data_IF_041562446282
#
_entry.id   IF_041562446282
#
_cell.length_a   1.000
_cell.length_b   1.000
_cell.length_c   1.000
_cell.angle_alpha   90.00
_cell.angle_beta   90.00
_cell.angle_gamma   90.00
#
_symmetry.space_group_name_H-M   'P 1'
#
loop_
_entity.id
_entity.type
_entity.pdbx_description
1 polymer ?
#
# COMPACT_ATOMS: atom_id res chain seq x y z
N UNK A 1 26.47 4.36 -1.55
CA UNK A 1 26.05 2.90 -0.66
C UNK A 1 25.40 2.65 -1.97
N UNK A 2 25.16 1.38 -2.11
CA UNK A 2 25.06 0.60 -2.88
C UNK A 2 23.77 -0.43 -2.24
N UNK A 3 22.37 -0.10 -2.41
CA UNK A 3 21.23 -0.45 -2.19
C UNK A 3 20.58 -1.55 -3.00
N UNK A 4 20.35 -3.11 -3.22
CA UNK A 4 19.35 -4.00 -3.69
C UNK A 4 18.25 -4.39 -3.21
N UNK A 5 17.29 -4.20 -3.87
CA UNK A 5 16.07 -4.37 -3.59
C UNK A 5 15.71 -5.59 -4.11
N UNK A 6 14.57 -6.48 -3.29
CA UNK A 6 14.14 -7.35 -3.56
C UNK A 6 12.67 -7.78 -3.92
N UNK A 7 11.74 -7.74 -5.19
CA UNK A 7 10.45 -7.68 -4.79
C UNK A 7 9.71 -8.76 -6.35
N UNK A 8 8.52 -9.00 -6.50
CA UNK A 8 8.31 -10.18 -7.30
C UNK A 8 8.46 -9.46 -8.60
N UNK A 9 8.15 -8.37 -8.78
CA UNK A 9 7.91 -7.37 -10.14
C UNK A 9 6.91 -6.39 -9.95
N UNK A 10 7.28 -5.37 -10.89
CA UNK A 10 6.51 -4.01 -10.59
C UNK A 10 6.01 -3.21 -11.91
N UNK A 11 5.25 -4.28 -12.43
CA UNK A 11 4.88 -4.27 -13.80
C UNK A 11 3.10 -3.63 -13.51
N UNK A 12 2.60 -4.41 -12.01
CA UNK A 12 1.47 -4.08 -12.22
C UNK A 12 1.35 -2.69 -11.50
N UNK A 13 0.56 -1.51 -11.88
CA UNK A 13 -0.03 -0.61 -11.17
C UNK A 13 -0.29 -0.35 -9.58
N UNK A 14 0.56 -0.79 -8.48
CA UNK A 14 -0.15 -1.20 -6.93
C UNK A 14 0.46 -0.18 -6.30
N UNK A 15 0.54 0.24 -5.27
CA UNK A 15 1.14 0.87 -4.24
C UNK A 15 2.47 0.47 -4.07
N UNK A 16 3.17 -0.59 -3.17
CA UNK A 16 4.39 -1.11 -3.30
C UNK A 16 5.17 -0.96 -4.57
N UNK A 17 4.79 -1.64 -5.68
CA UNK A 17 5.44 -0.95 -6.70
C UNK A 17 5.62 0.42 -6.81
N UNK A 18 5.09 1.58 -6.61
CA UNK A 18 5.04 2.67 -7.00
C UNK A 18 5.84 3.28 -5.66
N UNK A 19 5.52 2.76 -4.85
CA UNK A 19 6.87 3.24 -3.63
C UNK A 19 7.97 3.18 -3.90
N UNK A 20 8.81 1.54 -4.30
CA UNK A 20 9.98 1.50 -4.82
C UNK A 20 10.34 2.19 -5.67
N UNK A 21 9.79 2.23 -6.76
CA UNK A 21 10.27 3.27 -7.92
C UNK A 21 10.40 4.53 -7.39
N UNK A 22 9.48 5.37 -6.71
CA UNK A 22 9.89 6.40 -5.77
C UNK A 22 11.27 6.68 -4.66
N UNK A 23 11.36 5.94 -4.06
CA UNK A 23 12.48 5.51 -3.50
C UNK A 23 13.52 5.29 -4.25
N UNK A 24 13.52 4.14 -5.34
CA UNK A 24 14.56 3.57 -5.68
C UNK A 24 15.11 5.17 -6.57
N UNK A 25 14.37 6.16 -7.22
CA UNK A 25 14.46 7.12 -8.21
C UNK A 25 15.37 8.57 -7.22
N UNK A 26 14.76 8.32 -5.83
CA UNK A 26 15.12 9.07 -4.83
C UNK A 26 16.24 9.02 -4.36
N UNK A 27 17.06 8.10 -4.53
CA UNK A 27 18.09 7.28 -4.02
C UNK A 27 18.84 7.36 -5.11
N UNK A 28 19.03 7.75 -6.49
CA UNK A 28 19.80 7.67 -7.43
C UNK A 28 19.85 8.91 -7.50
N UNK A 29 18.94 10.23 -7.24
CA UNK A 29 19.47 11.13 -7.62
C UNK A 29 20.18 12.13 -6.11
N UNK A 30 20.51 10.76 -5.27
CA UNK A 30 20.64 11.39 -4.07
C UNK A 30 22.20 11.08 -4.22
N UNK A 31 23.05 10.54 -5.22
CA UNK A 31 24.09 9.81 -5.33
C UNK A 31 24.39 7.84 -4.56
N UNK A 32 22.77 7.45 -4.33
CA UNK A 32 23.35 6.26 -4.51
C UNK A 32 23.07 5.20 -5.82
N UNK A 33 24.19 4.03 -5.39
CA UNK A 33 23.73 3.12 -6.63
C UNK A 33 22.49 2.29 -5.63
N UNK A 34 21.43 1.78 -6.70
CA UNK A 34 20.53 0.95 -6.65
C UNK A 34 20.36 -0.08 -7.80
N UNK A 35 19.97 -0.94 -7.25
CA UNK A 35 19.69 -2.32 -7.94
C UNK A 35 18.50 -2.99 -7.59
N UNK A 36 17.62 -2.97 -7.98
CA UNK A 36 16.06 -4.00 -8.24
C UNK A 36 16.20 -5.40 -8.90
N UNK A 37 16.46 -6.64 -8.10
CA UNK A 37 16.14 -7.58 -8.21
C UNK A 37 14.97 -8.11 -8.49
N UNK A 38 13.93 -8.43 -9.58
CA UNK A 38 12.89 -9.27 -10.01
C UNK A 38 12.59 -10.72 -10.27
N UNK A 39 11.64 -11.63 -9.86
CA UNK A 39 11.48 -12.58 -10.08
C UNK A 39 10.44 -13.17 -11.09
N UNK A 40 9.41 -12.33 -11.62
CA UNK A 40 8.50 -12.42 -12.30
C UNK A 40 8.46 -10.94 -13.47
N UNK A 41 9.02 -10.23 -13.45
CA UNK A 41 9.20 -8.80 -14.49
C UNK A 41 8.62 -10.08 -15.79
N UNK A 42 9.68 -10.68 -16.58
CA UNK A 42 9.62 -11.20 -17.52
C UNK A 42 9.23 -10.27 -18.74
N UNK A 43 10.44 -9.23 -18.97
CA UNK A 43 10.25 -8.36 -20.36
C UNK A 43 8.73 -7.13 -19.93
N UNK A 44 8.25 -7.34 -19.21
CA UNK A 44 7.07 -6.46 -19.12
C UNK A 44 7.35 -5.19 -18.63
N UNK A 45 6.81 -4.03 -19.45
CA UNK A 45 7.37 -2.77 -19.01
C UNK A 45 6.64 -2.67 -17.55
N UNK A 46 7.63 -1.01 -16.96
CA UNK A 46 7.59 -1.11 -15.79
C UNK A 46 6.13 -0.31 -15.23
N UNK A 47 5.33 0.27 -14.48
CA UNK A 47 3.83 0.38 -14.16
C UNK A 47 4.18 1.69 -13.56
N UNK A 48 5.43 2.43 -13.23
CA UNK A 48 5.67 3.67 -13.00
C UNK A 48 7.27 3.78 -13.26
N UNK A 49 7.41 5.42 -13.80
CA UNK A 49 8.57 5.88 -14.18
C UNK A 49 9.78 5.26 -13.68
N UNK A 50 10.76 5.00 -13.83
CA UNK A 50 12.61 4.41 -12.88
C UNK A 50 13.34 5.60 -13.79
N UNK A 51 13.84 6.05 -13.26
CA UNK A 51 15.25 6.00 -13.68
C UNK A 51 15.99 5.10 -14.21
N UNK A 52 16.77 5.75 -15.18
CA UNK A 52 17.60 4.76 -16.43
C UNK A 52 18.86 4.44 -15.74
N UNK A 53 19.16 5.55 -14.54
CA UNK A 53 20.41 5.19 -13.50
C UNK A 53 20.24 3.54 -12.78
N UNK A 54 18.65 3.42 -12.52
CA UNK A 54 18.72 2.21 -11.45
C UNK A 54 19.07 0.47 -12.43
N UNK A 55 19.52 -0.09 -12.12
CA UNK A 55 19.88 -1.53 -12.30
C UNK A 55 18.68 -2.28 -12.14
N UNK A 56 18.40 -2.81 -13.37
CA UNK A 56 17.22 -4.05 -12.98
C UNK A 56 17.82 -5.18 -13.66
N UNK A 57 17.40 -6.21 -12.68
CA UNK A 57 17.60 -7.87 -12.98
C UNK A 57 16.76 -8.59 -12.93
N UNK A 58 16.20 -9.19 -13.86
CA UNK A 58 14.80 -10.71 -13.85
C UNK A 58 15.73 -11.42 -13.46
N UNK A 59 15.36 -12.57 -12.64
CA UNK A 59 15.95 -13.62 -12.21
C UNK A 59 14.91 -14.71 -12.72
N UNK A 60 13.93 -14.44 -13.15
CA UNK A 60 12.87 -15.05 -14.22
C UNK A 60 12.45 -16.35 -13.62
N UNK A 61 12.27 -16.36 -12.14
CA UNK A 61 11.42 -17.22 -11.33
C UNK A 61 10.42 -18.34 -11.95
N UNK A 62 9.48 -17.60 -12.02
CA UNK A 62 8.47 -17.83 -12.67
C UNK A 62 7.56 -18.60 -11.58
N UNK A 63 7.26 -17.66 -9.81
CA UNK A 63 6.30 -18.32 -9.08
C UNK A 63 4.90 -18.23 -9.47
N UNK A 64 4.50 -17.36 -10.97
CA UNK A 64 2.96 -17.06 -11.13
C UNK A 64 2.80 -17.68 -11.97
N UNK A 65 3.58 -18.87 -12.48
CA UNK A 65 3.11 -19.68 -13.87
C UNK A 65 1.80 -20.66 -13.42
N UNK A 66 2.47 -21.05 -12.07
CA UNK A 66 1.76 -22.38 -11.22
C UNK A 66 0.29 -21.68 -10.58
N UNK A 67 0.01 -20.34 -10.68
CA UNK A 67 -1.03 -19.51 -9.60
C UNK A 67 -2.58 -20.02 -10.32
N UNK A 68 -2.65 -20.60 -11.20
CA UNK A 68 -4.28 -21.64 -11.95
C UNK A 68 -3.95 -23.27 -11.43
N UNK A 69 -2.63 -23.75 -11.45
CA UNK A 69 -2.61 -25.32 -10.85
C UNK A 69 -2.66 -25.73 -9.57
N UNK A 70 -3.27 -26.99 -9.16
CA UNK A 70 -3.68 -27.53 -8.11
C UNK A 70 -3.13 -27.38 -6.70
N UNK A 71 -3.51 -27.59 -5.87
CA UNK A 71 -1.97 -27.22 -4.60
C UNK A 71 -0.78 -28.25 -4.35
N UNK A 72 -1.26 -29.63 -4.92
CA UNK A 72 -0.46 -30.27 -5.32
C UNK A 72 0.84 -30.00 -6.52
N UNK A 73 0.57 -29.20 -7.54
CA UNK A 73 1.52 -28.35 -8.33
C UNK A 73 2.19 -28.10 -7.51
N UNK A 74 1.30 -27.33 -6.83
CA UNK A 74 2.53 -25.90 -6.14
C UNK A 74 3.46 -26.57 -4.90
N UNK A 75 3.04 -27.11 -3.98
CA UNK A 75 3.80 -28.15 -3.20
C UNK A 75 4.85 -28.87 -3.90
N UNK A 76 4.58 -29.54 -5.48
CA UNK A 76 6.28 -30.00 -6.01
C UNK A 76 6.98 -28.83 -6.88
N UNK A 77 6.63 -28.23 -7.28
CA UNK A 77 7.29 -27.37 -7.80
C UNK A 77 7.84 -26.04 -6.87
N UNK A 78 7.43 -25.81 -6.15
CA UNK A 78 7.59 -24.82 -4.73
C UNK A 78 9.53 -24.91 -4.34
N UNK A 79 9.46 -26.44 -4.07
CA UNK A 79 11.03 -26.32 -3.25
C UNK A 79 12.13 -26.03 -4.75
N UNK A 80 11.85 -26.73 -5.73
CA UNK A 80 12.76 -26.67 -7.05
C UNK A 80 13.08 -24.83 -6.79
N UNK A 81 11.87 -24.51 -7.17
CA UNK A 81 12.00 -22.57 -7.70
C UNK A 81 12.54 -22.15 -6.97
N UNK A 82 12.50 -22.22 -5.19
CA UNK A 82 13.51 -21.84 -3.99
C UNK A 82 14.75 -21.84 -4.04
N UNK A 83 15.19 -22.90 -4.56
CA UNK A 83 16.90 -24.14 -4.72
C UNK A 83 16.94 -23.00 -5.80
N UNK A 84 16.57 -22.80 -7.36
CA UNK A 84 16.69 -21.91 -8.40
C UNK A 84 16.78 -20.29 -8.22
N UNK A 85 15.97 -19.81 -7.03
CA UNK A 85 15.73 -18.30 -6.97
C UNK A 85 16.97 -18.06 -5.62
N UNK A 86 17.38 -19.08 -4.56
CA UNK A 86 18.41 -18.95 -3.55
C UNK A 86 19.85 -18.86 -4.91
N UNK A 87 20.35 -19.81 -5.80
CA UNK A 87 21.44 -19.51 -6.28
C UNK A 87 21.49 -18.87 -6.66
N UNK A 88 20.33 -18.37 -7.81
CA UNK A 88 20.12 -16.86 -8.58
C UNK A 88 20.60 -15.30 -7.97
N UNK A 89 20.31 -15.63 -6.86
CA UNK A 89 19.98 -14.19 -6.11
C UNK A 89 21.16 -14.20 -5.36
N UNK A 90 21.93 -15.22 -5.37
CA UNK A 90 23.66 -15.53 -4.14
C UNK A 90 24.73 -15.10 -5.35
N UNK A 91 24.20 -15.66 -6.29
CA UNK A 91 25.30 -15.19 -7.56
C UNK A 91 25.00 -13.49 -7.84
N UNK A 92 23.67 -12.77 -8.11
CA UNK A 92 23.97 -11.53 -8.17
C UNK A 92 24.16 -11.04 -7.20
N UNK A 93 23.96 -11.12 -5.45
CA UNK A 93 24.97 -10.55 -4.61
C UNK A 93 25.92 -10.71 -4.52
N UNK A 94 27.14 -11.78 -4.83
CA UNK A 94 28.06 -12.13 -4.98
C UNK A 94 28.79 -10.99 -6.26
N UNK A 95 28.22 -10.97 -7.19
CA UNK A 95 28.80 -10.16 -8.59
C UNK A 95 28.69 -8.40 -8.20
N UNK A 96 27.49 -8.15 -7.81
CA UNK A 96 26.93 -6.99 -7.11
C UNK A 96 27.40 -6.16 -5.85
N UNK A 97 27.53 -7.08 -5.09
CA UNK A 97 28.37 -6.94 -3.41
C UNK A 97 28.06 -6.07 -3.04
N UNK A 98 26.27 -5.60 -2.52
CA UNK A 98 25.73 -4.23 -2.08
C UNK A 98 26.12 -4.32 -0.84
N UNK A 99 26.56 -3.01 -0.11
CA UNK A 99 26.08 -2.32 0.98
C UNK A 99 25.18 -3.24 1.59
N UNK A 100 23.63 -3.15 1.55
CA UNK A 100 22.25 -3.41 1.72
C UNK A 100 21.58 -4.57 1.01
N UNK A 101 20.90 -5.35 1.16
CA UNK A 101 19.80 -6.19 0.74
C UNK A 101 18.62 -6.06 1.59
N UNK A 102 17.24 -5.71 0.57
CA UNK A 102 16.14 -5.10 1.30
C UNK A 102 15.50 -6.15 0.59
N UNK A 103 14.47 -6.65 1.25
CA UNK A 103 13.10 -7.53 1.11
C UNK A 103 11.99 -7.37 1.15
N UNK A 104 11.34 -6.86 -0.04
CA UNK A 104 9.89 -6.36 -0.05
C UNK A 104 8.98 -7.24 0.52
N UNK A 105 9.29 -8.16 1.37
CA UNK A 105 8.42 -9.37 1.49
C UNK A 105 7.81 -10.62 0.80
N UNK A 106 8.64 -10.36 -0.40
CA UNK A 106 7.95 -11.53 -1.30
C UNK A 106 8.78 -12.53 -1.71
N UNK A 107 8.67 -13.54 -2.71
CA UNK A 107 9.41 -15.08 -2.27
C UNK A 107 10.62 -15.29 -2.18
N UNK A 108 11.85 -14.14 -1.60
CA UNK A 108 12.95 -14.20 -1.25
C UNK A 108 12.91 -14.22 0.41
N UNK A 109 12.35 -14.07 1.16
CA UNK A 109 11.68 -13.30 2.23
C UNK A 109 12.32 -14.69 3.14
N UNK A 110 12.35 -16.13 3.38
CA UNK A 110 13.36 -17.02 3.65
C UNK A 110 14.39 -17.24 2.99
N UNK A 111 15.18 -16.79 1.80
CA UNK A 111 16.10 -16.86 1.39
C UNK A 111 17.31 -15.90 2.41
N UNK A 112 16.81 -14.79 1.52
CA UNK A 112 18.01 -13.26 1.72
C UNK A 112 18.26 -13.67 3.00
N UNK A 113 18.04 -13.88 4.14
CA UNK A 113 18.32 -13.75 5.50
C UNK A 113 19.56 -15.16 5.54
N UNK A 114 19.60 -15.82 4.75
CA UNK A 114 20.39 -17.14 4.83
C UNK A 114 21.54 -17.29 3.49
N UNK A 115 21.58 -16.11 3.20
CA UNK A 115 22.91 -15.38 2.30
C UNK A 115 23.95 -14.70 2.82
N UNK A 116 25.21 -15.06 2.81
CA UNK A 116 26.31 -14.61 3.53
C UNK A 116 27.42 -14.19 2.42
N UNK A 117 27.09 -12.93 1.88
CA UNK A 117 27.35 -12.52 1.00
C UNK A 117 27.91 -11.10 1.48
N UNK A 118 27.97 -10.50 2.97
CA UNK A 118 28.21 -9.69 3.33
C UNK A 118 27.90 -8.40 3.28
N UNK A 119 26.28 -8.02 2.66
CA UNK A 119 25.50 -7.27 2.47
C UNK A 119 24.60 -7.49 4.23
N UNK A 120 24.20 -6.52 5.03
CA UNK A 120 23.16 -6.12 5.54
C UNK A 120 21.56 -6.19 5.19
N UNK A 121 20.98 -7.14 5.92
CA UNK A 121 20.06 -7.67 5.62
C UNK A 121 18.75 -6.81 6.41
N UNK A 122 18.11 -6.24 5.20
CA UNK A 122 16.81 -5.27 5.69
C UNK A 122 15.50 -6.36 5.56
N UNK A 123 14.23 -5.93 6.14
CA UNK A 123 13.39 -6.43 5.55
C UNK A 123 12.10 -5.37 5.76
N UNK A 124 11.16 -5.08 4.72
CA UNK A 124 10.51 -3.66 4.44
C UNK A 124 9.15 -4.76 4.36
N UNK A 125 8.00 -3.99 4.92
CA UNK A 125 6.75 -4.92 5.40
C UNK A 125 5.61 -3.79 5.00
N UNK A 126 4.63 -3.66 3.65
CA UNK A 126 3.90 -3.00 2.89
C UNK A 126 2.42 -3.59 3.72
N UNK A 127 1.92 -4.02 4.62
CA UNK A 127 0.74 -5.07 5.53
C UNK A 127 0.73 -4.77 6.46
N UNK A 128 -0.32 -5.18 7.33
CA UNK A 128 -0.40 -5.18 8.66
C UNK A 128 -0.08 -6.70 9.00
N UNK A 129 0.36 -6.72 10.58
CA UNK A 129 0.96 -7.66 10.64
C UNK A 129 -0.27 -8.63 11.21
N UNK A 130 -1.64 -8.41 10.66
CA UNK A 130 -2.37 -9.46 11.23
C UNK A 130 -3.45 -9.58 9.67
N UNK A 131 -2.09 -9.61 8.27
CA UNK A 131 -2.92 -9.66 6.87
C UNK A 131 -3.63 -10.79 7.13
N UNK A 132 -2.80 -11.84 7.38
CA UNK A 132 -3.31 -13.07 7.06
C UNK A 132 -4.62 -13.67 8.03
N UNK A 133 -4.21 -13.44 9.08
CA UNK A 133 -5.42 -13.43 10.06
C UNK A 133 -7.11 -12.32 9.58
N UNK A 134 -6.44 -11.97 8.82
CA UNK A 134 -7.86 -11.03 8.45
C UNK A 134 -8.80 -11.60 7.03
N UNK A 135 -8.21 -12.00 6.52
CA UNK A 135 -8.37 -12.81 5.35
C UNK A 135 -10.18 -13.46 6.16
N UNK A 136 -10.51 -13.78 7.71
CA UNK A 136 -11.64 -14.66 7.65
C UNK A 136 -11.36 -16.06 7.71
N UNK A 137 -10.90 -16.35 7.11
CA UNK A 137 -10.96 -18.04 6.84
C UNK A 137 -11.34 -18.74 7.95
N UNK A 138 -12.63 -20.33 8.08
CA UNK A 138 -12.85 -20.57 8.91
C UNK A 138 -11.88 -22.34 8.73
N UNK A 139 -12.11 -22.82 10.08
CA UNK A 139 -11.45 -24.60 9.46
C UNK A 139 -10.13 -24.20 9.73
N UNK A 140 -9.39 -25.44 9.17
CA UNK A 140 -8.22 -25.72 9.11
C UNK A 140 -7.15 -24.71 8.21
N UNK A 141 -8.04 -24.06 7.34
CA UNK A 141 -7.21 -22.52 6.96
C UNK A 141 -6.56 -21.39 7.48
N UNK A 142 -7.54 -21.13 9.20
CA UNK A 142 -7.90 -20.33 9.80
C UNK A 142 -6.12 -21.09 10.91
N UNK A 143 -6.34 -22.30 10.95
CA UNK A 143 -5.16 -23.17 11.75
C UNK A 143 -4.18 -22.69 10.85
N UNK A 144 -3.90 -22.42 9.92
CA UNK A 144 -2.56 -22.75 8.97
C UNK A 144 -1.98 -20.98 8.97
N UNK A 145 -3.12 -20.25 8.75
CA UNK A 145 -2.96 -18.60 8.88
C UNK A 145 -2.27 -18.29 9.74
N UNK A 146 -2.67 -19.22 11.26
CA UNK A 146 -2.49 -18.45 13.03
C UNK A 146 -0.94 -19.24 13.00
N UNK A 147 -0.63 -20.46 11.86
CA UNK A 147 0.87 -20.94 12.07
C UNK A 147 1.92 -19.78 10.82
N UNK A 148 1.64 -19.90 9.97
CA UNK A 148 2.00 -18.99 9.02
C UNK A 148 2.37 -17.42 9.64
N UNK A 149 1.10 -17.00 10.25
CA UNK A 149 1.19 -15.89 11.53
C UNK A 149 2.71 -15.70 12.38
N UNK A 150 2.94 -17.10 12.66
CA UNK A 150 3.89 -17.16 14.10
C UNK A 150 4.85 -17.76 13.28
N UNK A 151 4.96 -18.19 11.72
CA UNK A 151 6.46 -18.38 11.43
C UNK A 151 7.42 -17.15 10.84
N UNK A 152 6.00 -15.87 10.52
CA UNK A 152 6.22 -14.22 9.79
C UNK A 152 7.04 -13.72 11.12
N UNK A 153 6.59 -13.72 12.61
CA UNK A 153 7.06 -13.26 13.68
C UNK A 153 8.51 -13.93 13.80
N UNK A 154 8.93 -15.53 13.73
CA UNK A 154 10.61 -15.93 14.00
C UNK A 154 10.89 -15.56 12.10
N UNK A 155 10.42 -15.26 11.36
CA UNK A 155 11.39 -14.84 10.10
C UNK A 155 11.82 -13.38 10.64
N UNK A 156 11.06 -12.22 10.44
CA UNK A 156 11.27 -10.91 10.99
C UNK A 156 12.56 -10.67 11.47
N UNK A 157 12.65 -11.22 12.58
CA UNK A 157 13.93 -11.41 13.69
C UNK A 157 14.79 -11.76 13.28
N UNK A 158 15.07 -12.49 11.79
CA UNK A 158 16.32 -13.20 10.85
C UNK A 158 16.89 -11.97 10.43
N UNK A 159 16.87 -10.80 9.90
CA UNK A 159 16.90 -9.50 9.57
C UNK A 159 17.79 -8.56 10.72
N UNK A 160 18.53 -7.79 10.07
CA UNK A 160 19.48 -6.65 10.67
C UNK A 160 18.91 -5.69 11.40
N UNK A 161 17.65 -5.68 10.33
CA UNK A 161 16.47 -4.14 10.72
C UNK A 161 15.18 -4.55 10.08
N UNK A 162 13.84 -4.74 10.72
CA UNK A 162 12.72 -5.25 10.50
C UNK A 162 12.05 -3.55 10.31
N UNK A 163 11.50 -2.87 9.01
CA UNK A 163 10.82 -2.06 8.81
C UNK A 163 9.28 -1.80 8.70
N UNK A 164 8.54 -1.12 9.55
CA UNK A 164 7.09 -1.64 9.46
C UNK A 164 7.03 0.32 9.21
N UNK A 165 5.31 0.12 8.84
CA UNK A 165 5.10 1.26 8.27
C UNK A 165 4.34 2.36 9.50
N UNK A 166 3.70 1.52 10.41
CA UNK A 166 3.22 2.66 11.45
C UNK A 166 3.84 1.88 12.99
N UNK A 167 3.43 3.20 13.81
CA UNK A 167 3.64 2.99 15.30
C UNK A 167 2.52 1.93 15.68
N UNK A 168 1.61 1.96 15.31
CA UNK A 168 0.72 0.79 15.48
C UNK A 168 0.73 -0.86 15.43
N UNK A 169 1.32 -0.91 14.18
CA UNK A 169 1.70 -1.98 13.29
C UNK A 169 3.35 -2.59 13.84
N UNK A 170 4.01 -1.49 14.57
CA UNK A 170 4.97 -1.89 15.28
C UNK A 170 4.60 -2.30 16.57
N UNK A 171 3.76 -1.73 17.54
CA UNK A 171 3.05 -2.46 18.43
C UNK A 171 2.78 -4.28 18.34
N UNK A 172 1.90 -4.44 17.35
CA UNK A 172 1.47 -5.47 17.26
C UNK A 172 2.76 -6.53 16.60
N UNK A 173 3.39 -6.35 15.96
CA UNK A 173 4.74 -7.26 15.91
C UNK A 173 5.48 -7.50 17.32
N UNK A 174 5.15 -6.93 18.70
CA UNK A 174 5.88 -6.61 19.81
C UNK A 174 6.78 -6.28 19.95
N UNK A 175 8.04 -6.35 20.79
CA UNK A 175 9.03 -5.53 21.43
C UNK A 175 9.98 -6.52 20.56
N UNK A 176 10.81 -5.48 19.32
CA UNK A 176 12.33 -6.01 18.79
C UNK A 176 13.10 -4.81 18.52
N UNK A 177 14.22 -5.31 19.23
CA UNK A 177 15.52 -4.01 18.64
C UNK A 177 15.60 -3.47 17.57
N UNK A 178 15.40 -4.94 16.37
CA UNK A 178 15.61 -4.30 15.11
C UNK A 178 14.49 -3.88 14.06
N UNK A 179 13.20 -3.75 15.14
CA UNK A 179 12.11 -2.71 14.72
C UNK A 179 12.50 -1.43 14.31
N UNK A 180 11.97 -0.90 12.65
CA UNK A 180 12.10 0.53 12.89
C UNK A 180 10.42 0.70 12.19
N UNK A 181 10.05 2.24 12.33
CA UNK A 181 9.14 3.18 11.81
C UNK A 181 9.48 3.62 10.81
N UNK A 182 9.50 3.22 9.42
CA UNK A 182 9.26 4.23 8.56
C UNK A 182 8.37 4.04 7.60
N UNK A 183 7.41 4.90 7.40
CA UNK A 183 6.09 5.38 6.73
C UNK A 183 7.03 5.78 5.14
N UNK A 184 5.49 5.49 3.99
CA UNK A 184 6.04 5.00 2.37
C UNK A 184 6.03 6.65 2.77
N UNK A 185 6.36 7.42 1.69
CA UNK A 185 6.75 8.66 0.74
C UNK A 185 5.77 8.84 -0.13
N UNK A 186 5.10 10.33 0.06
CA UNK A 186 4.22 10.56 -1.60
C UNK A 186 4.96 11.65 -1.96
N UNK A 187 5.14 11.69 -3.37
CA UNK A 187 5.93 12.20 -4.61
C UNK A 187 4.62 13.04 -5.19
N UNK A 188 3.93 13.11 -4.73
CA UNK A 188 2.80 14.07 -5.34
C UNK A 188 3.14 15.68 -4.85
N UNK A 189 3.41 16.69 -5.93
CA UNK A 189 3.83 17.87 -5.91
C UNK A 189 2.65 18.89 -6.32
N UNK A 190 1.53 19.09 -6.54
CA UNK A 190 0.71 19.67 -6.68
C UNK A 190 0.58 21.79 -6.79
N UNK A 191 1.01 22.26 -7.38
CA UNK A 191 1.25 23.67 -6.60
C UNK A 191 0.57 24.51 -5.50
N UNK A 192 -0.97 24.15 -5.73
CA UNK A 192 -2.08 24.43 -4.91
C UNK A 192 -3.14 23.14 -4.71
N UNK A 193 -3.74 23.45 -3.51
CA UNK A 193 -4.67 22.17 -3.17
C UNK A 193 -5.86 22.07 -4.33
N UNK A 194 -6.48 20.97 -4.19
CA UNK A 194 -7.59 20.71 -4.72
C UNK A 194 -8.79 21.88 -4.65
N UNK A 195 -9.56 22.70 -5.28
CA UNK A 195 -10.58 23.83 -5.08
C UNK A 195 -11.78 22.96 -4.23
N UNK A 196 -12.01 21.54 -4.38
CA UNK A 196 -13.37 20.87 -3.90
C UNK A 196 -14.45 21.54 -3.54
N UNK A 197 -14.73 21.65 -4.83
CA UNK A 197 -16.06 22.25 -5.52
C UNK A 197 -16.80 20.60 -6.36
N UNK A 198 -16.46 19.85 -6.88
CA UNK A 198 -16.79 19.05 -8.14
C UNK A 198 -18.12 18.39 -7.35
N UNK A 199 -18.00 18.19 -6.16
CA UNK A 199 -19.27 17.60 -5.21
C UNK A 199 -19.17 16.12 -5.85
N UNK A 200 -17.58 15.81 -5.81
CA UNK A 200 -17.56 14.06 -5.71
C UNK A 200 -16.50 13.52 -4.58
N UNK A 201 -17.15 12.64 -4.21
CA UNK A 201 -16.93 11.85 -3.30
C UNK A 201 -16.16 10.53 -3.66
N UNK A 202 -14.84 10.23 -3.75
CA UNK A 202 -13.95 9.67 -4.48
C UNK A 202 -13.13 8.68 -3.35
N UNK A 203 -13.82 7.09 -3.51
CA UNK A 203 -12.88 5.89 -3.05
C UNK A 203 -11.83 5.00 -4.20
N UNK A 204 -10.76 5.12 -3.62
CA UNK A 204 -9.26 4.78 -4.52
C UNK A 204 -8.68 3.28 -4.56
N UNK A 205 -8.64 2.23 -5.08
CA UNK A 205 -8.30 1.04 -4.39
C UNK A 205 -8.80 -0.34 -5.16
N UNK A 206 -8.32 -1.20 -4.99
CA UNK A 206 -8.53 -2.69 -5.98
C UNK A 206 -10.09 -3.33 -5.35
N UNK A 207 -11.17 -3.17 -6.38
CA UNK A 207 -12.25 -4.02 -5.80
C UNK A 207 -12.02 -5.47 -4.86
N UNK A 208 -11.96 -5.29 -4.29
CA UNK A 208 -11.70 -6.51 -2.98
C UNK A 208 -12.07 -6.52 -1.64
N UNK A 209 -12.29 -8.32 -1.29
CA UNK A 209 -13.18 -7.90 0.11
C UNK A 209 -11.94 -6.84 1.56
N UNK A 210 -10.85 -6.34 1.14
CA UNK A 210 -10.43 -5.93 2.16
C UNK A 210 -10.20 -4.28 1.79
N UNK A 211 -11.23 -3.62 1.31
CA UNK A 211 -11.36 -2.59 0.95
C UNK A 211 -12.97 -2.16 1.15
N UNK A 212 -13.62 -3.01 1.58
CA UNK A 212 -15.08 -2.83 2.09
C UNK A 212 -15.58 -1.99 1.04
N UNK A 213 -15.64 -1.84 -0.32
CA UNK A 213 -16.42 -1.25 -1.20
C UNK A 213 -18.01 -1.20 -1.01
N UNK A 214 -18.48 -2.01 -0.74
CA UNK A 214 -20.11 -2.47 -0.49
C UNK A 214 -20.41 -1.63 0.52
N UNK A 215 -19.54 -1.55 1.78
CA UNK A 215 -20.17 -0.93 2.83
C UNK A 215 -20.06 0.65 2.50
N UNK A 216 -19.44 1.16 1.73
CA UNK A 216 -19.09 2.63 1.35
C UNK A 216 -20.51 2.96 0.53
N UNK A 217 -20.65 1.80 -0.52
CA UNK A 217 -22.20 1.91 -0.88
C UNK A 217 -23.72 1.78 -0.39
N UNK A 218 -23.67 1.20 0.68
CA UNK A 218 -24.98 0.94 1.77
C UNK A 218 -24.58 2.35 2.58
N UNK A 219 -23.35 2.84 2.87
CA UNK A 219 -23.61 4.12 3.48
C UNK A 219 -23.74 5.17 2.33
N UNK A 220 -23.46 5.10 1.50
CA UNK A 220 -23.95 6.37 0.69
C UNK A 220 -25.36 6.04 -0.07
N UNK A 221 -25.90 4.86 0.19
CA UNK A 221 -27.59 4.39 0.02
C UNK A 221 -28.02 5.42 1.30
N UNK A 222 -27.62 5.62 1.85
CA UNK A 222 -28.41 6.13 3.84
C UNK A 222 -28.48 7.14 3.57
N UNK A 223 -27.33 8.35 2.77
CA UNK A 223 -27.77 9.67 2.34
C UNK A 223 -28.78 10.04 2.07
N UNK A 224 -29.95 10.80 2.20
CA UNK A 224 -30.94 11.04 1.47
C UNK A 224 -30.91 12.07 0.67
N UNK A 225 -30.16 13.22 0.92
CA UNK A 225 -30.20 14.60 0.21
C UNK A 225 -28.78 14.05 -0.74
N UNK A 226 -28.55 14.22 -1.51
CA UNK A 226 -27.01 14.20 -2.18
C UNK A 226 -26.65 15.23 -2.63
N UNK A 227 -27.57 16.17 -2.86
CA UNK A 227 -27.71 17.74 -3.68
C UNK A 227 -26.31 17.75 -4.93
N UNK A 228 -26.90 16.61 -5.61
CA UNK A 228 -26.15 16.51 -6.90
C UNK A 228 -24.61 16.06 -6.55
N UNK A 229 -24.48 15.59 -5.67
CA UNK A 229 -22.98 14.69 -5.24
C UNK A 229 -22.73 13.28 -5.85
N UNK A 230 -21.69 13.34 -6.23
CA UNK A 230 -21.49 11.59 -6.97
C UNK A 230 -20.51 11.21 -6.01
N UNK A 231 -20.40 9.45 -5.93
CA UNK A 231 -19.56 8.49 -5.57
C UNK A 231 -18.75 7.70 -6.81
N UNK A 232 -17.67 8.14 -6.99
CA UNK A 232 -16.78 7.95 -7.67
C UNK A 232 -15.70 6.72 -7.23
N UNK A 233 -16.07 5.52 -7.70
CA UNK A 233 -14.75 3.96 -7.19
C UNK A 233 -13.66 4.31 -8.51
N UNK A 234 -12.98 4.24 -7.83
CA UNK A 234 -11.51 3.93 -9.17
C UNK A 234 -10.49 3.36 -9.07
N UNK A 235 -10.85 2.35 -9.59
CA UNK A 235 -9.64 0.74 -9.50
C UNK A 235 -10.40 -0.11 -9.67
N UNK A 236 -10.23 -1.51 -10.03
CA UNK A 236 -10.43 -3.10 -10.30
C UNK A 236 -10.40 -3.77 -9.61
N UNK A 237 -11.18 -5.29 -9.87
CA UNK A 237 -10.65 -6.19 -9.04
C UNK A 237 -12.12 -7.35 -9.12
N UNK A 238 -11.89 -8.40 -8.19
CA UNK A 238 -13.03 -9.43 -8.17
C UNK A 238 -14.16 -9.28 -8.15
N UNK A 239 -14.37 -8.02 -7.40
CA UNK A 239 -15.49 -7.69 -6.56
C UNK A 239 -16.53 -6.94 -7.55
N UNK A 240 -15.59 -6.56 -8.98
CA UNK A 240 -16.48 -5.84 -9.66
C UNK A 240 -17.91 -5.98 -10.48
N UNK A 241 -18.47 -7.44 -10.58
CA UNK A 241 -19.64 -7.56 -10.99
C UNK A 241 -20.13 -7.46 -9.66
N UNK A 242 -20.36 -7.81 -8.39
CA UNK A 242 -20.98 -8.15 -7.54
C UNK A 242 -21.40 -6.32 -6.53
N UNK A 243 -20.11 -5.62 -6.76
CA UNK A 243 -20.68 -4.17 -6.62
C UNK A 243 -21.38 -3.56 -7.50
N UNK A 244 -21.68 -3.71 -8.92
CA UNK A 244 -22.63 -3.39 -10.11
C UNK A 244 -23.99 -4.02 -9.74
N UNK A 245 -24.04 -5.12 -9.33
CA UNK A 245 -25.31 -5.91 -8.49
C UNK A 245 -25.78 -4.81 -7.66
N UNK A 246 -24.84 -4.60 -6.44
CA UNK A 246 -25.28 -4.26 -5.36
C UNK A 246 -26.00 -2.53 -5.79
N UNK A 247 -25.30 -1.68 -6.55
CA UNK A 247 -25.58 -0.10 -6.97
C UNK A 247 -26.78 -0.50 -8.03
N UNK A 248 -26.74 -1.02 -8.57
CA UNK A 248 -28.71 -1.63 -9.72
C UNK A 248 -29.53 -2.14 -8.27
N UNK A 249 -29.37 -2.74 -7.62
CA UNK A 249 -30.40 -3.53 -6.94
C UNK A 249 -30.61 -2.47 -5.36
N UNK A 250 -29.59 -1.26 -5.58
CA UNK A 250 -30.21 0.06 -4.95
C UNK A 250 -30.40 0.83 -5.38
N UNK A 251 -30.84 1.16 -6.87
CA UNK A 251 -30.96 2.01 -7.26
C UNK A 251 -30.24 3.46 -7.70
N UNK A 252 -28.89 3.29 -7.35
CA UNK A 252 -28.36 4.12 -6.96
C UNK A 252 -27.31 4.40 -8.29
N UNK A 253 -27.39 4.00 -9.41
CA UNK A 253 -26.53 4.13 -10.92
C UNK A 253 -26.38 5.64 -11.43
N UNK A 254 -27.49 6.59 -10.97
CA UNK A 254 -26.88 8.09 -11.14
C UNK A 254 -26.43 8.54 -10.57
N UNK A 255 -25.69 8.39 -9.01
CA UNK A 255 -24.65 9.03 -8.32
C UNK A 255 -23.65 8.18 -7.86
N UNK A 256 -23.36 6.60 -8.39
CA UNK A 256 -22.31 5.89 -8.24
C UNK A 256 -21.75 5.52 -9.37
N UNK A 257 -20.59 5.80 -9.29
CA UNK A 257 -20.06 5.79 -10.80
C UNK A 257 -18.44 4.64 -10.31
N UNK A 258 -18.99 3.34 -11.24
CA UNK A 258 -17.94 2.62 -11.43
C UNK A 258 -16.97 2.64 -12.15
N UNK A 259 -15.54 3.22 -11.64
CA UNK A 259 -14.36 3.47 -12.58
C UNK A 259 -13.75 2.24 -13.17
N UNK A 260 -12.38 2.34 -13.57
CA UNK A 260 -11.85 1.34 -14.12
C UNK A 260 -10.63 2.02 -12.99
N UNK A 261 -9.68 0.99 -13.15
CA UNK A 261 -7.95 1.57 -12.73
C UNK A 261 -7.50 2.97 -13.38
N UNK A 262 -7.12 4.07 -12.86
CA UNK A 262 -6.33 5.16 -13.59
C UNK A 262 -4.90 5.04 -13.21
N UNK A 263 -4.37 5.94 -14.44
CA UNK A 263 -2.73 5.85 -14.56
C UNK A 263 -2.83 6.99 -13.78
N UNK A 264 -3.18 8.47 -14.22
CA UNK A 264 -3.29 9.31 -13.81
C UNK A 264 -4.03 9.84 -12.45
N UNK A 265 -4.00 9.46 -11.46
CA UNK A 265 -3.98 9.57 -10.04
C UNK A 265 -3.72 10.97 -9.80
N UNK A 266 -3.16 12.22 -10.35
CA UNK A 266 -3.38 13.39 -9.86
C UNK A 266 -4.38 13.84 -10.21
N UNK A 267 -5.13 13.91 -11.65
CA UNK A 267 -6.25 14.03 -12.13
C UNK A 267 -7.60 13.60 -11.18
N UNK A 268 -7.28 12.42 -10.65
CA UNK A 268 -8.07 11.71 -9.93
C UNK A 268 -8.46 12.68 -8.80
N UNK A 269 -7.08 13.30 -7.88
CA UNK A 269 -7.10 14.07 -7.16
C UNK A 269 -7.78 15.23 -6.97
N UNK A 270 -7.52 15.65 -8.11
CA UNK A 270 -7.41 17.03 -8.09
C UNK A 270 -9.22 17.63 -8.81
N UNK A 271 -9.56 16.39 -9.03
CA UNK A 271 -10.83 16.61 -9.30
C UNK A 271 -12.11 15.66 -8.27
N UNK A 272 -11.61 15.68 -6.86
CA UNK A 272 -12.22 15.05 -6.18
C UNK A 272 -12.35 16.36 -4.65
N UNK A 273 -13.49 16.06 -4.26
CA UNK A 273 -14.31 16.91 -2.88
C UNK A 273 -13.93 16.26 -1.77
N UNK A 274 -13.79 14.89 -1.45
CA UNK A 274 -14.06 14.36 -0.41
C UNK A 274 -13.26 12.94 -0.73
N UNK A 275 -12.01 12.58 -0.06
CA UNK A 275 -12.05 10.87 -0.06
C UNK A 275 -12.84 10.02 1.14
N UNK A 276 -13.40 9.16 0.28
CA UNK A 276 -13.84 8.34 1.16
C UNK A 276 -13.37 6.57 1.65
N UNK A 277 -12.75 6.31 2.72
CA UNK A 277 -12.00 4.75 2.76
C UNK A 277 -12.77 3.78 4.10
N UNK A 278 -13.74 2.91 3.11
CA UNK A 278 -14.00 1.83 3.89
C UNK A 278 -13.22 0.79 4.36
N UNK A 279 -12.49 0.64 4.10
CA UNK A 279 -11.20 -0.82 4.48
C UNK A 279 -11.59 -1.17 5.82
N UNK A 280 -11.68 -2.90 5.76
CA UNK A 280 -11.64 -3.65 6.81
C UNK A 280 -10.14 -3.35 7.79
N UNK A 281 -9.02 -3.30 6.57
CA UNK A 281 -7.87 -3.25 7.13
C UNK A 281 -6.98 -2.79 6.28
N UNK A 282 -5.80 -2.12 6.57
CA UNK A 282 -4.91 -1.39 5.89
C UNK A 282 -3.26 -1.48 5.84
N UNK A 283 -2.28 -1.95 5.54
CA UNK A 283 -1.41 -1.36 6.03
C UNK A 283 -0.53 -0.07 6.15
N UNK A 284 -0.19 0.91 5.60
CA UNK A 284 -0.23 2.52 5.11
C UNK A 284 -1.07 2.30 3.85
N UNK A 285 -2.88 3.15 3.87
CA UNK A 285 -3.39 3.65 2.91
C UNK A 285 -2.87 4.72 2.10
N UNK A 286 -2.08 4.75 1.09
CA UNK A 286 -1.84 5.37 -0.12
C UNK A 286 -2.49 6.13 -0.72
N UNK A 287 -3.90 6.17 -0.60
CA UNK A 287 -4.56 6.85 -0.84
C UNK A 287 -4.87 8.51 -0.30
N UNK A 288 -4.62 7.95 1.43
CA UNK A 288 -4.89 8.63 2.00
C UNK A 288 -3.61 9.49 2.01
N UNK A 289 -2.56 9.29 1.93
CA UNK A 289 -1.60 10.14 1.86
C UNK A 289 -1.83 10.91 0.88
N UNK A 290 -1.68 10.40 -0.25
CA UNK A 290 -2.09 10.73 -1.73
C UNK A 290 -2.84 11.82 -2.08
N UNK A 291 -4.37 11.98 -1.05
CA UNK A 291 -5.45 12.72 -1.30
C UNK A 291 -4.73 14.14 -0.37
N UNK A 292 -4.30 13.79 0.85
CA UNK A 292 -3.76 14.95 1.41
C UNK A 292 -3.03 15.76 0.66
N UNK A 293 -1.84 15.12 -0.20
CA UNK A 293 -1.06 15.78 -0.44
C UNK A 293 -2.04 17.08 -2.16
N UNK A 294 -3.02 16.29 -1.87
CA UNK A 294 -3.85 17.46 -3.19
C UNK A 294 -5.45 18.21 -2.05
N UNK A 295 -4.59 18.12 -0.67
CA UNK A 295 -5.56 18.56 -0.04
C UNK A 295 -7.07 18.45 0.34
N UNK A 296 -7.17 17.14 -0.27
CA UNK A 296 -8.86 16.24 0.18
C UNK A 296 -9.02 15.79 1.15
N UNK A 297 -9.82 16.46 1.98
CA UNK A 297 -10.23 15.79 3.27
C UNK A 297 -10.60 14.36 2.97
N UNK A 298 -9.95 13.62 4.07
CA UNK A 298 -10.70 12.06 3.97
C UNK A 298 -11.85 11.77 4.65
N UNK A 299 -13.15 10.99 4.85
CA UNK A 299 -13.43 10.34 5.78
C UNK A 299 -13.78 8.64 5.50
N UNK A 300 -13.08 8.21 7.04
CA UNK A 300 -12.37 7.20 6.57
C UNK A 300 -12.96 6.31 7.44
N UNK A 301 -12.93 4.51 7.76
CA UNK A 301 -12.97 3.98 8.53
C UNK A 301 -11.76 3.94 9.95
N UNK A 302 -11.72 3.57 10.85
CA UNK A 302 -10.80 3.70 11.73
C UNK A 302 -10.16 2.43 11.99
N UNK A 303 -10.31 2.16 10.81
CA UNK A 303 -9.30 0.41 10.80
C UNK A 303 -7.94 0.21 11.27
N UNK A 304 -7.75 -1.31 11.25
CA UNK A 304 -6.66 -1.36 11.87
C UNK A 304 -5.36 -1.35 10.79
N UNK A 305 -4.12 -0.13 11.60
CA UNK A 305 -3.54 0.09 10.61
C UNK A 305 -3.77 1.41 9.64
N UNK A 306 -2.89 1.96 9.75
CA UNK A 306 -2.83 3.64 9.30
C UNK A 306 -3.37 4.84 8.87
N UNK A 307 -5.40 4.19 8.91
CA UNK A 307 -5.82 5.70 8.86
C UNK A 307 -5.59 6.81 10.00
N UNK A 308 -5.76 6.84 11.51
CA UNK A 308 -5.44 7.27 12.31
C UNK A 308 -4.01 7.90 12.74
N UNK A 309 -2.68 7.42 11.99
CA UNK A 309 -1.83 7.61 11.63
C UNK A 309 -1.38 8.83 10.65
N UNK A 310 -2.63 9.08 9.93
CA UNK A 310 -2.82 9.99 8.76
C UNK A 310 -3.53 11.14 8.76
N UNK A 311 -5.07 10.73 9.38
CA UNK A 311 -5.90 11.28 9.57
C UNK A 311 -5.82 12.11 11.54
N UNK A 312 -5.61 13.39 11.67
CA UNK A 312 -6.09 13.86 12.53
C UNK A 312 -7.48 13.93 12.46
N UNK A 313 -8.32 13.33 13.53
CA UNK A 313 -9.72 13.50 12.90
C UNK A 313 -10.17 14.52 13.55
N UNK A 314 -11.09 15.66 13.04
CA UNK A 314 -11.97 16.93 13.44
C UNK A 314 -10.96 18.13 12.17
N UNK A 315 -9.60 17.79 12.08
CA UNK A 315 -8.36 18.43 11.66
C UNK A 315 -7.90 18.40 10.01
N UNK A 316 -7.89 17.10 9.86
CA UNK A 316 -7.39 16.69 8.27
C UNK A 316 -8.34 15.96 8.18
N UNK A 317 -9.25 15.19 8.38
CA UNK A 317 -10.46 14.64 7.88
C UNK A 317 -11.53 13.97 9.09
N UNK A 318 -11.86 12.80 8.83
CA UNK A 318 -13.18 12.38 10.04
C UNK A 318 -12.53 10.84 10.01
N UNK A 319 -12.12 10.48 11.32
CA UNK A 319 -12.01 8.94 11.89
C UNK A 319 -13.85 8.42 12.13
N UNK A 320 -14.17 7.66 11.45
CA UNK A 320 -15.69 6.84 12.41
C UNK A 320 -15.31 5.29 12.86
N UNK A 321 -15.80 5.05 13.16
CA UNK A 321 -15.32 3.58 14.13
C UNK A 321 -15.25 2.17 12.66
N UNK A 322 -14.61 1.45 12.63
CA UNK A 322 -14.61 0.37 11.87
C UNK A 322 -15.93 -0.23 11.82
N UNK A 323 -16.41 -0.34 10.66
CA UNK A 323 -17.73 -1.11 10.42
C UNK A 323 -19.12 -0.05 11.21
N UNK A 324 -18.49 1.22 11.25
CA UNK A 324 -19.78 1.73 11.77
C UNK A 324 -20.37 2.36 10.54
N UNK A 325 -21.43 1.62 9.27
CA UNK A 325 -21.97 1.91 8.58
C UNK A 325 -22.70 3.17 8.54
N UNK A 326 -23.92 3.41 9.41
CA UNK A 326 -24.30 4.46 10.03
C UNK A 326 -23.49 5.64 9.74
N UNK A 327 -22.40 6.05 11.01
CA UNK A 327 -21.84 6.99 11.40
C UNK A 327 -20.55 7.44 9.81
N UNK A 328 -20.63 6.39 9.30
CA UNK A 328 -19.78 6.87 7.84
C UNK A 328 -20.83 7.43 6.90
N UNK A 329 -22.12 7.71 6.72
CA UNK A 329 -22.82 7.99 6.29
C UNK A 329 -23.14 9.34 6.87
N UNK A 330 -23.28 9.42 8.06
CA UNK A 330 -23.33 10.81 8.55
C UNK A 330 -22.27 11.85 8.33
N UNK A 331 -20.75 11.32 8.77
CA UNK A 331 -19.52 11.99 7.85
C UNK A 331 -19.33 12.14 6.79
N UNK A 332 -19.68 11.79 5.45
CA UNK A 332 -19.89 12.35 4.45
C UNK A 332 -20.70 13.01 4.36
N UNK A 333 -22.42 13.05 4.81
CA UNK A 333 -23.14 13.97 4.61
C UNK A 333 -22.72 15.49 5.38
N UNK A 334 -22.04 15.47 6.37
CA UNK A 334 -21.20 16.46 7.23
C UNK A 334 -20.71 17.31 5.89
N UNK A 335 -19.46 16.45 5.65
CA UNK A 335 -18.43 16.90 4.70
C UNK A 335 -18.64 17.47 3.61
N UNK A 336 -20.32 16.75 3.08
CA UNK A 336 -20.56 17.17 1.79
C UNK A 336 -21.62 18.39 1.60
N UNK A 337 -22.01 19.20 2.95
CA UNK A 337 -23.27 20.14 2.91
C UNK A 337 -22.67 21.18 3.60
N UNK A 338 -21.29 20.80 4.36
CA UNK A 338 -20.43 21.76 5.00
C UNK A 338 -19.25 22.79 4.44
N UNK A 339 -19.28 23.22 3.34
CA UNK A 339 -18.20 23.48 2.62
C UNK A 339 -16.96 24.35 2.95
N UNK A 340 -17.51 25.09 4.33
CA UNK A 340 -16.50 25.71 5.26
C UNK A 340 -15.75 25.15 5.86
N UNK A 341 -16.48 23.74 6.78
CA UNK A 341 -15.48 23.11 7.26
C UNK A 341 -14.39 21.67 6.39
N UNK A 342 -14.85 21.36 5.43
CA UNK A 342 -14.51 20.66 4.02
C UNK A 342 -13.43 21.50 3.93
N UNK A 343 -13.58 22.67 3.42
CA UNK A 343 -12.39 23.82 3.00
C UNK A 343 -10.87 23.75 4.10
N UNK A 344 -11.52 24.13 5.24
CA UNK A 344 -10.45 23.70 5.93
C UNK A 344 -10.24 22.86 6.55
N UNK A 345 -10.63 21.74 6.23
CA UNK A 345 -9.94 20.37 6.62
C UNK A 345 -8.81 20.02 5.29
N UNK A 346 -9.61 20.39 4.46
CA UNK A 346 -8.44 20.36 3.19
C UNK A 346 -6.78 20.43 2.94
N UNK A 347 -7.54 22.57 3.63
CA UNK A 347 -6.07 23.04 3.96
C UNK A 347 -5.32 22.28 4.61
N UNK A 348 -5.88 22.14 5.51
CA UNK A 348 -5.15 21.18 7.38
C UNK A 348 -4.53 20.08 6.25
N UNK A 349 -5.27 19.42 5.48
CA UNK A 349 -4.69 17.96 4.67
C UNK A 349 -3.39 18.66 4.00
N UNK A 350 -3.55 19.37 3.28
CA UNK A 350 -2.17 19.72 2.22
C UNK A 350 -1.38 20.44 3.21
N UNK A 351 -1.23 20.84 4.26
CA UNK A 351 -0.40 21.24 5.44
C UNK A 351 0.17 20.10 5.95
N UNK A 352 -0.13 19.13 6.36
CA UNK A 352 0.10 17.43 6.76
C UNK A 352 0.88 16.72 6.33
N UNK A 353 0.62 17.05 4.24
CA UNK A 353 1.01 16.37 3.99
C UNK A 353 2.61 16.35 3.44
N UNK A 354 2.89 17.37 3.99
CA UNK A 354 4.69 17.88 4.11
C UNK A 354 5.10 16.75 5.05
N UNK A 355 5.09 16.28 6.18
CA UNK A 355 5.55 15.25 6.55
C UNK A 355 5.64 14.11 6.00
N UNK A 356 4.83 13.81 4.75
CA UNK A 356 4.79 12.28 4.14
C UNK A 356 5.83 12.34 3.04
N UNK A 357 6.44 13.69 2.43
CA UNK A 357 7.23 14.03 1.39
C UNK A 357 8.56 13.13 1.57
N UNK A 358 9.31 12.70 0.34
CA UNK A 358 10.60 12.39 0.37
C UNK A 358 11.48 13.01 1.18
N UNK A 359 11.52 13.86 0.85
CA UNK A 359 12.31 14.83 1.94
C UNK A 359 12.26 14.69 3.29
N UNK A 360 11.02 14.09 4.18
CA UNK A 360 10.71 13.88 5.19
C UNK A 360 11.04 12.72 5.24
N UNK A 361 11.19 11.81 4.50
CA UNK A 361 10.69 10.38 5.45
C UNK A 361 12.14 9.85 4.56
N UNK A 362 12.70 10.24 3.52
CA UNK A 362 14.09 9.27 2.76
C UNK A 362 15.39 9.71 3.69
N UNK A 363 15.65 10.87 4.05
CA UNK A 363 16.24 10.84 5.38
C UNK A 363 16.20 9.65 6.73
N UNK A 364 15.11 9.13 7.29
CA UNK A 364 14.97 8.04 8.06
C UNK A 364 15.98 6.97 7.72
N UNK A 365 15.30 6.96 6.02
CA UNK A 365 16.04 5.71 5.69
C UNK A 365 17.67 5.58 5.45
N UNK A 366 17.94 6.60 5.12
CA UNK A 366 19.34 7.07 5.16
C UNK A 366 20.72 6.73 5.84
N UNK A 367 19.55 7.51 7.68
CA UNK A 367 19.91 7.08 9.16
C UNK A 367 19.87 5.32 9.36
N UNK A 368 18.95 5.07 9.21
CA UNK A 368 19.11 3.52 9.27
C UNK A 368 19.83 2.57 8.65
N UNK A 369 20.16 3.06 7.22
CA UNK A 369 21.53 2.28 6.21
C UNK A 369 22.68 2.70 6.98
N UNK A 370 23.06 4.06 7.49
CA UNK A 370 24.51 3.76 7.99
C UNK A 370 24.25 3.59 9.39
N UNK A 371 23.26 3.49 10.40
CA UNK A 371 22.91 2.86 11.75
C UNK A 371 23.27 1.29 11.39
N UNK A 372 23.25 0.49 10.10
CA UNK A 372 24.22 -0.76 9.93
C UNK A 372 25.01 -0.94 9.30
N UNK A 373 25.69 -0.15 8.68
CA UNK A 373 27.05 -0.23 8.05
C UNK A 373 28.04 -0.22 9.01
#
# INVERSE_FOLDING_TARGET
MHILYNIAGFYRPAGMERVLCDKANWLVEHGHRVTIVTTEQKGRPYAFPLDSRVEVIDLAIGYEDNNGGSLWDKLIHYPGKQRRHKKALEAVLEDRKPDIAISMFCNEVNILPRIKDGSRKVLEVHFSRFKRLQYGRKGLWALVDRIRSKQDERLVRKYDRFVVLTEEDKVHWGPMETIRVIPNPVNFRPESPAALESKTVVAVGRYMHQKGLERLIEAWNMIQDKSGWKLRLVGDGEQRQDLEKLISNLNLTDSVLLGKAESDMAAVYSDASILALSSRYEGLPMALLECQAFGVPAVSFDCKCGPREIIKDGVTGLLVKEGDIPGLADALETMMHNDTFREEMGRNAFINAEAWRPEAIMPKWIQLFEEIL
#
